data_IF_956710711668
#
_entry.id   IF_956710711668
#
_cell.length_a   1.000
_cell.length_b   1.000
_cell.length_c   1.000
_cell.angle_alpha   90.00
_cell.angle_beta   90.00
_cell.angle_gamma   90.00
#
_symmetry.space_group_name_H-M   'P 1'
#
loop_
_entity.id
_entity.type
_entity.pdbx_description
1 polymer ?
#
# COMPACT_ATOMS: atom_id res chain seq x y z
N UNK A 1 0.86 -2.92 2.27
CA UNK A 1 2.06 -3.19 1.89
C UNK A 1 2.85 -1.97 2.77
N UNK A 2 4.10 -2.22 3.15
CA UNK A 2 4.77 -1.37 4.02
C UNK A 2 6.40 -1.45 3.40
N UNK A 3 7.35 -0.76 3.99
CA UNK A 3 8.72 -1.04 4.08
C UNK A 3 9.73 -1.45 5.02
N UNK A 4 10.69 -2.21 5.08
CA UNK A 4 11.67 -2.61 6.03
C UNK A 4 12.77 -2.19 5.86
N UNK A 5 13.61 -1.83 6.83
CA UNK A 5 14.88 -0.87 6.69
C UNK A 5 15.78 -2.55 6.53
N UNK A 6 16.53 -2.18 5.22
CA UNK A 6 17.19 -3.05 5.20
C UNK A 6 18.82 -3.98 5.75
N UNK A 7 19.03 -2.99 6.49
CA UNK A 7 20.30 -3.53 7.92
C UNK A 7 19.96 -4.45 8.62
N UNK A 8 18.45 -3.89 9.11
CA UNK A 8 17.90 -4.63 10.12
C UNK A 8 16.83 -5.86 10.05
N UNK A 9 16.38 -5.61 8.74
CA UNK A 9 15.62 -6.12 8.56
C UNK A 9 13.99 -6.27 8.63
N UNK A 10 13.93 -4.94 9.78
CA UNK A 10 12.43 -4.41 10.60
C UNK A 10 11.68 -3.87 10.05
N UNK A 11 10.15 -4.36 9.75
CA UNK A 11 9.58 -2.77 9.10
C UNK A 11 9.50 -1.96 9.94
N UNK A 12 8.93 -0.42 9.08
CA UNK A 12 9.35 0.50 9.37
C UNK A 12 8.07 1.18 9.92
N UNK A 13 8.15 1.89 11.30
CA UNK A 13 6.91 2.39 11.78
C UNK A 13 6.30 3.96 10.47
N UNK A 14 4.74 3.32 10.54
CA UNK A 14 3.95 4.08 9.79
C UNK A 14 2.89 4.71 10.92
N UNK A 15 2.21 5.82 10.03
CA UNK A 15 1.51 6.57 10.57
C UNK A 15 0.36 6.02 11.48
N UNK A 16 -0.11 4.98 10.76
CA UNK A 16 -0.86 3.94 11.50
C UNK A 16 -0.58 2.14 10.99
N UNK A 17 -1.64 1.31 12.03
CA UNK A 17 -1.24 -0.34 11.32
C UNK A 17 -1.55 -0.47 10.09
N UNK A 18 -1.12 -1.68 9.31
CA UNK A 18 -2.32 -2.57 8.64
C UNK A 18 -3.34 -2.54 8.90
N UNK A 19 -4.79 -2.78 8.36
CA UNK A 19 -5.86 -3.02 8.87
C UNK A 19 -6.26 -2.03 9.70
N UNK A 20 -5.72 -1.20 10.18
CA UNK A 20 -6.16 -0.42 10.92
C UNK A 20 -7.96 0.32 10.75
N UNK A 21 -8.64 0.27 11.15
CA UNK A 21 -9.94 1.06 11.10
C UNK A 21 -9.84 2.41 12.07
N UNK A 22 -9.16 3.45 11.07
CA UNK A 22 -9.18 4.73 11.81
C UNK A 22 -8.60 5.75 10.92
N UNK A 23 -8.83 6.90 11.04
CA UNK A 23 -8.34 8.10 10.54
C UNK A 23 -7.13 8.04 10.00
N UNK A 24 -6.00 7.41 11.17
CA UNK A 24 -4.77 7.25 10.57
C UNK A 24 -4.23 6.55 9.54
N UNK A 25 -5.64 5.88 8.73
CA UNK A 25 -5.41 5.10 7.65
C UNK A 25 -5.19 5.79 6.43
N UNK A 26 -5.95 6.85 6.54
CA UNK A 26 -5.93 7.69 5.15
C UNK A 26 -4.64 8.12 4.60
N UNK A 27 -3.93 8.18 3.75
CA UNK A 27 -2.87 8.65 3.07
C UNK A 27 -2.36 9.83 2.97
N UNK A 28 -3.18 11.11 3.64
CA UNK A 28 -3.24 12.06 3.82
C UNK A 28 -2.85 12.38 4.96
N UNK A 29 -2.97 11.63 6.68
CA UNK A 29 -3.63 11.91 7.53
C UNK A 29 -2.28 12.71 8.22
N UNK A 30 -2.89 13.82 8.90
CA UNK A 30 -1.25 14.89 8.74
C UNK A 30 -0.57 14.19 10.29
N UNK A 31 -1.30 13.45 11.47
CA UNK A 31 -0.55 13.15 12.72
C UNK A 31 0.52 12.13 12.66
N UNK A 32 1.19 11.52 13.61
CA UNK A 32 2.27 10.89 13.55
C UNK A 32 3.67 12.00 13.63
N UNK A 33 4.88 11.19 13.74
CA UNK A 33 6.39 12.03 13.20
C UNK A 33 6.38 12.28 12.61
N UNK A 34 7.13 13.23 11.87
CA UNK A 34 8.09 13.53 10.55
C UNK A 34 8.09 12.35 9.67
N UNK A 35 9.06 11.26 10.46
CA UNK A 35 9.71 10.02 10.04
C UNK A 35 8.49 9.20 9.78
N UNK A 36 7.76 9.40 9.99
CA UNK A 36 6.44 8.47 10.00
C UNK A 36 5.69 8.96 8.85
N UNK A 37 5.39 9.67 8.19
CA UNK A 37 4.75 10.63 7.31
C UNK A 37 5.86 10.27 6.21
N UNK A 38 7.09 10.71 5.91
CA UNK A 38 8.10 10.62 5.25
C UNK A 38 8.28 8.88 4.46
N UNK A 39 7.89 8.06 5.96
CA UNK A 39 8.13 6.60 5.71
C UNK A 39 6.53 6.32 4.89
N UNK A 40 5.57 7.21 4.71
CA UNK A 40 4.76 6.61 3.67
C UNK A 40 4.55 7.67 2.59
N UNK A 41 5.30 8.81 2.83
CA UNK A 41 5.28 9.36 1.00
C UNK A 41 6.16 8.21 0.24
N UNK A 42 7.52 7.86 0.93
CA UNK A 42 8.59 7.10 -0.05
C UNK A 42 7.94 6.22 -0.15
N UNK A 43 6.70 5.14 0.66
CA UNK A 43 6.36 3.73 -0.27
C UNK A 43 5.11 4.08 -1.35
N UNK A 44 4.31 5.71 -0.83
CA UNK A 44 3.61 5.93 -2.08
C UNK A 44 4.50 6.12 -3.22
N UNK A 45 5.50 6.90 -3.46
CA UNK A 45 6.25 7.43 -4.55
C UNK A 45 7.02 6.50 -5.28
N UNK A 46 7.23 5.43 -4.46
CA UNK A 46 8.12 4.36 -4.90
C UNK A 46 7.24 3.26 -5.64
N UNK A 47 6.17 2.81 -5.32
CA UNK A 47 4.55 2.43 -5.92
C UNK A 47 4.06 3.18 -7.36
N UNK A 48 4.11 4.58 -6.86
CA UNK A 48 3.35 5.29 -8.07
C UNK A 48 4.47 5.01 -8.82
N UNK A 49 5.72 4.64 -9.34
CA UNK A 49 6.83 5.25 -10.15
C UNK A 49 6.85 3.63 -10.95
N UNK A 50 5.93 2.82 -10.46
CA UNK A 50 5.94 1.14 -11.36
C UNK A 50 4.55 0.95 -11.56
N UNK A 51 3.49 2.60 -11.76
CA UNK A 51 2.05 2.44 -12.38
C UNK A 51 0.87 2.15 -11.52
N UNK A 52 1.32 1.77 -10.02
CA UNK A 52 0.13 1.91 -8.83
C UNK A 52 -0.43 2.94 -8.22
N UNK A 53 -1.24 3.49 -7.65
CA UNK A 53 -1.91 4.13 -7.31
C UNK A 53 -2.87 4.19 -6.39
N UNK A 54 -2.22 5.02 -4.68
CA UNK A 54 -3.02 4.94 -3.87
C UNK A 54 -4.59 4.66 -3.78
N UNK A 55 -5.06 3.89 -3.19
CA UNK A 55 -6.13 4.00 -2.28
C UNK A 55 -6.86 4.81 -1.31
N UNK A 56 -7.79 6.25 -1.52
CA UNK A 56 -7.35 7.04 -0.73
C UNK A 56 -8.03 7.09 0.73
N UNK A 57 -8.61 5.80 0.99
CA UNK A 57 -8.78 5.62 2.89
C UNK A 57 -7.51 4.84 3.11
N UNK A 58 -6.71 3.87 2.89
CA UNK A 58 -5.67 3.22 2.87
C UNK A 58 -4.28 3.68 2.57
N UNK A 59 -3.45 3.98 3.45
CA UNK A 59 -2.23 4.20 2.77
C UNK A 59 -1.38 3.21 2.13
N UNK A 60 -1.18 2.05 2.98
CA UNK A 60 -1.26 0.28 2.78
C UNK A 60 -1.36 -0.17 1.09
N UNK A 61 -2.73 0.05 0.34
CA UNK A 61 -3.30 -0.27 -0.05
C UNK A 61 -3.25 0.54 -1.83
N UNK A 62 -3.04 -0.32 -2.92
CA UNK A 62 -2.56 0.49 -4.06
C UNK A 62 -2.97 -0.30 -5.48
N UNK A 63 -3.73 0.02 -6.16
CA UNK A 63 -4.25 -0.30 -7.52
C UNK A 63 -3.49 -0.25 -8.53
N UNK A 64 -3.21 -1.35 -9.38
CA UNK A 64 -2.40 -0.94 -10.47
C UNK A 64 -3.00 -0.50 -11.78
N UNK A 65 -2.79 0.42 -12.44
CA UNK A 65 -3.37 1.14 -13.35
C UNK A 65 -4.17 0.62 -14.48
N UNK A 66 -3.87 -0.53 -14.74
CA UNK A 66 -4.96 -1.74 -15.45
C UNK A 66 -5.84 -2.57 -15.20
N UNK A 67 -6.03 -2.60 -14.10
CA UNK A 67 -6.95 -3.35 -12.85
C UNK A 67 -8.40 -3.47 -14.16
N UNK A 68 -8.72 -2.11 -14.30
CA UNK A 68 -10.21 -1.83 -14.60
C UNK A 68 -10.62 -2.99 -15.81
N UNK A 69 -9.04 -3.10 -16.34
CA UNK A 69 -8.92 -4.02 -17.85
C UNK A 69 -9.74 -5.60 -17.34
N UNK A 70 -9.71 -6.22 -16.38
CA UNK A 70 -9.47 -7.15 -15.75
C UNK A 70 -10.23 -7.75 -15.09
N UNK A 71 -11.83 -8.82 -15.51
CA UNK A 71 -12.43 -8.88 -14.45
C UNK A 71 -12.38 -8.84 -13.26
N UNK A 72 -13.28 -8.06 -12.20
CA UNK A 72 -13.40 -9.02 -10.72
C UNK A 72 -13.57 -10.30 -11.06
N UNK A 73 -13.20 -11.48 -10.11
CA UNK A 73 -13.34 -12.82 -9.90
C UNK A 73 -13.14 -13.61 -8.52
N UNK A 74 -13.54 -14.08 -7.78
CA UNK A 74 -13.58 -15.30 -6.73
C UNK A 74 -12.98 -16.55 -6.70
N UNK A 75 -12.99 -16.50 -8.22
CA UNK A 75 -11.89 -17.87 -8.79
C UNK A 75 -10.08 -18.36 -8.16
N UNK A 76 -9.96 -19.21 -7.53
CA UNK A 76 -8.68 -19.76 -6.79
C UNK A 76 -7.96 -19.25 -7.67
N UNK A 77 -6.71 -19.20 -7.60
CA UNK A 77 -5.12 -19.04 -8.50
C UNK A 77 -4.89 -20.48 -9.31
N UNK A 78 -5.63 -21.88 -8.67
CA UNK A 78 -5.64 -22.54 -9.12
C UNK A 78 -6.29 -22.97 -10.67
N UNK A 79 -7.25 -21.93 -10.41
CA UNK A 79 -8.40 -22.22 -12.04
C UNK A 79 -8.01 -21.42 -12.76
N UNK A 80 -6.71 -20.19 -12.61
CA UNK A 80 -6.74 -19.73 -13.65
C UNK A 80 -6.36 -20.30 -14.57
N UNK A 81 -5.84 -21.53 -14.96
CA UNK A 81 -4.98 -22.13 -15.99
C UNK A 81 -4.46 -21.25 -17.19
N UNK A 82 -3.25 -21.38 -17.34
CA UNK A 82 -3.01 -20.84 -18.87
C UNK A 82 -3.53 -21.74 -20.09
N UNK A 83 -4.49 -20.97 -20.49
CA UNK A 83 -4.33 -21.42 -22.21
C UNK A 83 -3.42 -21.18 -22.82
#
# INVERSE_FOLDING_TARGET
>A
MTLYDLETGAPVTMTGGYDEMSPRSYPDYPGGTDRQRWHRELLREAMEAQGFSVYEAEWWHFDYNDWPSYRIGNERFEQLGMG
#
